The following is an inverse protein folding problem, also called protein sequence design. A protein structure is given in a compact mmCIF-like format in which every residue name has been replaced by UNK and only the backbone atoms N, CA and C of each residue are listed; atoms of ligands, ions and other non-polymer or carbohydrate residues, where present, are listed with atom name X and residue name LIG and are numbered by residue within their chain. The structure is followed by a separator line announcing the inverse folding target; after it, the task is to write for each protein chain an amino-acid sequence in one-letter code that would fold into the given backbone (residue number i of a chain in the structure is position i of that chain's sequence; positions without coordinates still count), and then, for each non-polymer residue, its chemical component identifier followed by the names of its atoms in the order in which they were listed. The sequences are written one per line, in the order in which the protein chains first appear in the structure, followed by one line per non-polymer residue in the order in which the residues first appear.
data_IF_120847018380
#
_entry.id   IF_120847018380
#
_cell.length_a   1.000
_cell.length_b   1.000
_cell.length_c   1.000
_cell.angle_alpha   90.00
_cell.angle_beta   90.00
_cell.angle_gamma   90.00
#
_symmetry.space_group_name_H-M   'P 1'
#
loop_
_entity.id
_entity.type
_entity.pdbx_description
1 polymer ?
#
# COMPACT_ATOMS: atom_id res chain seq x y z
N UNK A 1 7.63 -9.72 -19.11
CA UNK A 1 6.73 -8.62 -19.69
C UNK A 1 5.93 -8.11 -18.05
N UNK A 2 6.10 -6.79 -17.85
CA UNK A 2 5.46 -6.68 -16.28
C UNK A 2 4.14 -6.61 -16.64
N UNK A 3 3.19 -7.28 -15.82
CA UNK A 3 2.02 -7.17 -16.39
C UNK A 3 0.99 -5.89 -15.63
N UNK A 4 0.16 -5.42 -16.32
CA UNK A 4 -0.69 -4.48 -16.18
C UNK A 4 -0.81 -3.55 -15.37
N UNK A 5 -1.07 -4.49 -14.16
CA UNK A 5 -1.10 -3.52 -12.66
C UNK A 5 -0.10 -3.00 -12.62
N UNK A 6 1.09 -3.58 -12.83
CA UNK A 6 2.88 -3.25 -12.30
C UNK A 6 2.60 -1.26 -12.23
N UNK A 7 2.79 -1.21 -12.93
CA UNK A 7 2.49 1.07 -12.83
C UNK A 7 1.44 1.21 -11.92
N UNK A 8 0.53 0.57 -11.87
CA UNK A 8 -0.49 0.75 -10.90
C UNK A 8 -0.47 0.85 -9.49
N UNK A 9 0.61 -0.13 -9.21
CA UNK A 9 0.89 -0.86 -7.76
C UNK A 9 1.87 -0.07 -7.57
N UNK A 10 3.03 -0.23 -8.35
CA UNK A 10 4.28 0.87 -8.09
C UNK A 10 3.78 2.03 -7.76
N UNK A 11 2.83 2.62 -8.44
CA UNK A 11 2.71 4.50 -8.01
C UNK A 11 2.25 4.48 -6.46
N UNK A 12 0.99 3.46 -6.33
CA UNK A 12 0.53 2.76 -5.14
C UNK A 12 1.61 3.29 -3.67
N UNK A 13 2.45 1.94 -4.18
CA UNK A 13 3.59 2.34 -3.30
C UNK A 13 4.15 3.91 -2.85
N UNK A 14 4.31 4.23 -4.58
CA UNK A 14 5.27 5.34 -3.80
C UNK A 14 4.33 6.54 -3.30
N UNK A 15 3.08 6.61 -3.83
CA UNK A 15 2.28 7.39 -2.95
C UNK A 15 1.62 7.39 -1.81
N UNK A 16 2.29 5.78 -1.17
CA UNK A 16 2.04 5.85 0.34
C UNK A 16 3.02 6.06 0.83
N UNK A 17 4.80 6.18 -0.13
CA UNK A 17 5.72 6.49 0.82
C UNK A 17 5.83 8.08 1.01
N UNK A 18 5.21 9.15 0.39
CA UNK A 18 5.05 10.23 -0.23
C UNK A 18 4.02 11.26 1.28
N UNK A 19 2.98 10.17 1.53
CA UNK A 19 2.29 10.65 2.75
C UNK A 19 2.75 10.20 3.81
N UNK A 20 3.37 9.58 3.87
CA UNK A 20 3.89 9.06 5.08
C UNK A 20 5.34 9.67 5.72
N UNK A 21 6.07 10.28 4.46
CA UNK A 21 7.18 11.19 4.71
C UNK A 21 6.92 12.37 5.04
N UNK A 22 5.40 12.90 4.33
CA UNK A 22 4.90 14.18 4.72
C UNK A 22 4.35 14.11 6.68
N UNK A 23 3.85 12.69 6.85
CA UNK A 23 3.30 12.85 8.05
C UNK A 23 4.73 13.03 9.12
N UNK A 24 5.82 11.94 8.55
CA UNK A 24 6.76 12.03 9.82
C UNK A 24 7.63 13.56 9.97
N UNK A 25 7.58 14.06 8.53
CA UNK A 25 7.84 15.27 8.59
C UNK A 25 7.00 16.56 9.37
N UNK A 26 5.79 16.31 10.17
CA UNK A 26 4.58 17.17 10.77
C UNK A 26 3.91 18.26 9.78
N UNK A 27 4.38 17.58 8.25
CA UNK A 27 3.81 18.49 6.95
C UNK A 27 2.31 18.00 7.00
N UNK A 28 1.54 17.16 7.55
CA UNK A 28 0.60 16.62 7.60
C UNK A 28 0.17 15.97 8.93
N UNK A 29 -1.43 16.23 9.37
CA UNK A 29 -1.81 15.53 10.98
C UNK A 29 -2.44 13.93 10.78
N UNK A 30 -2.63 13.80 11.40
CA UNK A 30 -3.27 12.75 11.63
C UNK A 30 -4.44 11.61 11.10
N UNK A 31 -4.98 13.27 10.76
CA UNK A 31 -6.60 13.06 9.91
C UNK A 31 -6.65 13.12 9.02
N UNK A 32 -5.08 14.04 8.05
CA UNK A 32 -4.88 14.28 6.69
C UNK A 32 -4.47 13.15 5.98
N UNK A 33 -3.41 12.75 7.07
CA UNK A 33 -2.99 11.27 6.77
C UNK A 33 -3.58 10.11 6.53
N UNK A 34 -4.98 10.07 7.35
CA UNK A 34 -5.38 8.73 7.32
C UNK A 34 -6.58 9.12 6.27
N UNK A 35 -7.23 10.09 5.83
CA UNK A 35 -7.82 10.84 4.49
C UNK A 35 -7.09 10.48 3.28
N UNK A 36 -5.65 10.71 2.82
CA UNK A 36 -4.96 10.39 1.99
C UNK A 36 -4.89 8.73 1.77
N UNK A 37 -4.44 7.92 3.22
CA UNK A 37 -4.20 6.55 2.69
C UNK A 37 -6.09 6.06 2.54
N UNK A 38 -6.84 6.40 3.25
CA UNK A 38 -8.10 5.63 2.73
C UNK A 38 -8.40 6.42 0.74
N UNK A 39 -8.18 7.40 0.35
CA UNK A 39 -8.40 7.78 -0.70
C UNK A 39 -7.36 6.88 -1.99
N UNK A 40 -6.63 5.78 -1.68
CA UNK A 40 -5.93 5.06 -2.40
C UNK A 40 -6.81 4.10 -2.90
N UNK A 41 -6.60 3.88 -4.10
CA UNK A 41 -7.73 3.16 -4.98
C UNK A 41 -7.31 1.03 -4.81
N UNK A 42 -6.90 1.08 -3.74
CA UNK A 42 -6.26 0.19 -3.43
C UNK A 42 -7.44 -1.13 -3.82
N UNK A 43 -8.58 -1.00 -3.27
CA UNK A 43 -9.89 -1.99 -3.43
C UNK A 43 -10.20 -2.39 -4.84
N UNK A 44 -10.05 -1.14 -5.41
CA UNK A 44 -10.12 -1.38 -7.33
C UNK A 44 -9.15 -2.08 -8.21
N UNK A 45 -8.03 -2.17 -7.67
CA UNK A 45 -7.46 -2.81 -8.30
C UNK A 45 -7.62 -4.28 -7.71
N UNK A 46 -7.64 -4.46 -6.79
CA UNK A 46 -7.45 -5.43 -6.35
C UNK A 46 -8.92 -6.47 -6.69
N UNK A 47 -10.13 -5.88 -6.94
CA UNK A 47 -11.54 -6.16 -7.59
C UNK A 47 -11.10 -6.73 -9.28
N UNK A 48 -10.86 -5.63 -9.98
CA UNK A 48 -10.42 -5.48 -11.21
C UNK A 48 -9.37 -6.96 -11.58
N UNK A 49 -7.95 -7.00 -10.78
CA UNK A 49 -7.13 -8.03 -10.84
C UNK A 49 -7.47 -9.46 -10.45
N UNK A 50 -8.54 -9.52 -9.93
CA UNK A 50 -9.02 -10.76 -8.99
C UNK A 50 -8.60 -12.13 -9.49
N UNK A 51 -9.30 -12.24 -10.79
CA UNK A 51 -9.29 -13.35 -11.82
C UNK A 51 -7.49 -14.24 -12.33
N UNK A 52 -6.78 -12.60 -12.23
CA UNK A 52 -5.49 -12.61 -12.80
C UNK A 52 -4.24 -13.31 -11.44
N UNK A 53 -4.92 -12.91 -10.14
CA UNK A 53 -4.32 -13.49 -8.44
C UNK A 53 -4.86 -14.68 -8.66
N UNK A 54 -5.85 -15.78 -9.31
CA UNK A 54 -6.37 -16.96 -9.01
C UNK A 54 -5.79 -17.42 -9.99
N UNK A 55 -4.93 -17.31 -10.89
CA UNK A 55 -4.57 -18.03 -11.91
C UNK A 55 -2.89 -17.95 -12.36
N UNK A 56 -2.78 -16.81 -11.86
CA UNK A 56 -1.07 -16.55 -11.90
C UNK A 56 -0.56 -16.41 -10.41
N UNK A 57 0.35 -17.52 -9.92
CA UNK A 57 1.35 -17.50 -8.46
C UNK A 57 2.41 -16.42 -8.59
N UNK A 58 2.72 -15.93 -10.24
CA UNK A 58 4.03 -15.17 -10.14
C UNK A 58 3.47 -13.70 -9.72
N UNK A 59 2.50 -13.24 -9.65
CA UNK A 59 1.80 -12.05 -8.70
C UNK A 59 1.50 -11.82 -7.77
N UNK A 60 1.87 -13.14 -6.93
CA UNK A 60 1.63 -13.02 -5.34
C UNK A 60 2.26 -11.59 -4.88
N UNK A 61 3.66 -11.24 -4.74
CA UNK A 61 3.95 -9.98 -4.04
C UNK A 61 3.34 -9.09 -4.64
N UNK A 62 2.45 -8.50 -5.70
CA UNK A 62 2.02 -7.87 -6.10
C UNK A 62 -0.13 -7.77 -5.51
N UNK A 63 -0.49 -8.98 -4.85
CA UNK A 63 -1.44 -9.21 -3.58
C UNK A 63 -0.81 -9.29 -2.40
N UNK A 64 0.20 -9.55 -2.05
CA UNK A 64 0.88 -9.09 -0.50
C UNK A 64 1.03 -7.71 -0.21
N UNK A 65 1.63 -6.78 -1.16
CA UNK A 65 1.37 -5.30 -1.31
C UNK A 65 0.25 -4.76 -0.87
N UNK A 66 -0.64 -5.29 -2.03
CA UNK A 66 -2.26 -4.48 -1.87
C UNK A 66 -3.27 -5.53 -0.36
N UNK A 67 -2.70 -6.64 -0.12
CA UNK A 67 -3.66 -7.08 0.75
C UNK A 67 -2.89 -6.11 2.09
N UNK A 68 -1.65 -5.71 2.15
CA UNK A 68 -0.91 -5.13 3.10
C UNK A 68 -1.75 -3.63 3.01
N UNK A 69 -1.52 -2.76 2.14
CA UNK A 69 -1.95 -1.74 1.82
C UNK A 69 -4.26 -1.49 1.85
N UNK A 70 -4.74 -2.25 1.94
CA UNK A 70 -5.83 -2.69 2.10
C UNK A 70 -5.86 -3.07 3.83
N UNK A 71 -5.25 -3.94 4.37
CA UNK A 71 -5.14 -3.85 5.95
C UNK A 71 -4.92 -2.71 6.50
N UNK A 72 -3.66 -1.88 6.01
CA UNK A 72 -3.37 -0.17 6.44
C UNK A 72 -4.57 0.79 6.39
N UNK A 73 -5.73 0.52 5.25
CA UNK A 73 -6.52 1.53 5.04
C UNK A 73 -7.41 1.26 6.26
N UNK A 74 -8.44 -0.07 6.39
CA UNK A 74 -9.29 -0.58 7.09
C UNK A 74 -9.05 -0.51 8.56
N UNK A 75 -7.58 -0.85 9.13
CA UNK A 75 -7.48 -0.85 10.26
C UNK A 75 -6.87 0.27 11.01
N UNK A 76 -6.80 1.09 10.21
CA UNK A 76 -5.30 2.64 10.58
C UNK A 76 -6.16 3.42 11.40
N UNK A 77 -7.10 3.69 11.16
CA UNK A 77 -8.29 4.67 12.54
C UNK A 77 -7.77 3.59 13.78
N UNK A 78 -7.99 2.40 14.20
CA UNK A 78 -7.75 1.77 15.18
C UNK A 78 -6.07 1.91 15.61
N UNK A 79 -5.51 1.41 14.57
CA UNK A 79 -4.33 1.31 14.81
C UNK A 79 -3.44 2.68 15.52
N UNK A 80 -3.83 3.26 14.42
CA UNK A 80 -3.17 5.28 14.94
C UNK A 80 -3.67 5.34 16.26
N UNK A 81 -4.94 5.09 16.81
CA UNK A 81 -5.57 5.48 18.03
C UNK A 81 -4.47 4.29 19.17
N UNK A 82 -4.58 3.00 19.03
CA UNK A 82 -4.14 2.67 19.92
C UNK A 82 -2.37 2.59 20.20
N UNK A 83 -1.77 2.21 18.86
CA UNK A 83 -0.08 2.35 18.63
C UNK A 83 0.37 3.33 18.48
N UNK A 84 -0.22 4.72 18.36
CA UNK A 84 0.52 5.60 17.44
C UNK A 84 0.53 5.90 15.80
N UNK A 85 0.93 6.73 15.05
CA UNK A 85 1.10 6.23 14.13
C UNK A 85 2.72 5.96 13.17
N UNK A 86 3.21 5.28 14.51
CA UNK A 86 4.42 4.51 14.27
C UNK A 86 4.14 3.08 13.05
N UNK A 87 3.01 1.98 13.63
CA UNK A 87 2.86 1.26 12.99
C UNK A 87 2.25 1.52 11.65
N UNK A 88 2.38 2.47 10.74
CA UNK A 88 2.36 2.44 9.82
C UNK A 88 3.73 2.50 9.04
N UNK A 89 4.44 2.58 9.84
CA UNK A 89 6.29 2.49 9.50
C UNK A 89 6.88 1.15 9.48
N UNK A 90 5.92 -0.01 9.80
CA UNK A 90 6.17 -1.47 9.87
C UNK A 90 6.32 -1.79 8.30
N UNK A 91 4.51 -1.55 8.17
CA UNK A 91 3.85 -2.03 6.88
C UNK A 91 4.52 -0.69 5.63
N UNK A 92 5.19 -0.54 5.89
CA UNK A 92 6.20 0.67 4.97
C UNK A 92 6.86 -0.13 4.66
N UNK A 93 8.18 -0.03 5.47
CA UNK A 93 9.30 -1.12 5.35
C UNK A 93 8.77 -2.45 4.71
N UNK A 94 8.20 -3.05 5.02
CA UNK A 94 7.56 -4.04 4.20
C UNK A 94 7.05 -4.31 2.91
N UNK A 95 6.26 -3.12 2.66
CA UNK A 95 6.04 -2.56 1.11
C UNK A 95 7.49 -2.45 0.50
N UNK A 96 8.56 -1.20 1.12
CA UNK A 96 10.19 -1.09 0.45
C UNK A 96 10.19 -3.02 0.26
N UNK A 97 10.35 -3.72 0.77
CA UNK A 97 10.99 -5.36 0.66
C UNK A 97 9.77 -5.69 -0.30
N UNK A 98 8.92 -5.77 -0.56
CA UNK A 98 7.97 -6.37 -1.88
C UNK A 98 8.47 -5.44 -2.99
N UNK A 99 8.82 -4.04 -3.37
CA UNK A 99 8.85 -3.79 -4.05
C UNK A 99 10.10 -4.21 -4.72
N UNK A 100 10.87 -4.40 -4.01
CA UNK A 100 12.38 -5.14 -4.05
C UNK A 100 12.32 -6.60 -5.36
N UNK A 101 10.90 -7.43 -5.08
CA UNK A 101 10.50 -8.58 -5.38
C UNK A 101 9.76 -8.63 -7.02
N UNK A 102 9.45 -6.97 -6.91
CA UNK A 102 8.67 -7.02 -8.46
C UNK A 102 9.78 -7.15 -9.79
N UNK A 103 9.11 -7.79 -10.39
CA UNK A 103 10.12 -7.95 -11.53
C UNK A 103 10.21 -6.84 -12.31
N UNK A 104 12.04 -6.46 -12.85
CA UNK A 104 12.46 -4.84 -13.40
C UNK A 104 11.72 -5.02 -14.49
N UNK A 105 11.46 -3.95 -15.02
CA UNK A 105 10.62 -3.00 -16.22
C UNK A 105 11.77 -3.37 -17.67
#
# INVERSE_FOLDING_TARGET
MTHAMHESVVALINEVRQVIDQFLRSRIDVEEFSAKLKALDVKDILVTYKEDFKKNAELVYYLDALMLLSSLQDELDFQVAEYGANVALEDMRYLEELLDKFPET
#
